data_IF_323062076450
#
_entry.id   IF_323062076450
#
_cell.length_a   1.000
_cell.length_b   1.000
_cell.length_c   1.000
_cell.angle_alpha   90.00
_cell.angle_beta   90.00
_cell.angle_gamma   90.00
#
_symmetry.space_group_name_H-M   'P 1'
#
loop_
_entity.id
_entity.type
_entity.pdbx_description
1 polymer ?
#
# COMPACT_ATOMS: atom_id res chain seq x y z
N UNK A 1 14.82 -30.88 -3.71
CA UNK A 1 15.75 -29.65 -4.59
C UNK A 1 16.23 -28.97 -3.45
N UNK A 2 17.50 -28.62 -2.94
CA UNK A 2 17.85 -27.74 -2.32
C UNK A 2 17.78 -26.61 -3.02
N UNK A 3 17.05 -25.40 -2.70
CA UNK A 3 17.22 -24.21 -3.10
C UNK A 3 18.61 -23.73 -2.15
N UNK A 4 19.50 -23.33 -3.72
CA UNK A 4 20.93 -23.13 -3.01
C UNK A 4 20.94 -21.45 -2.22
N UNK A 5 21.07 -21.84 -1.07
CA UNK A 5 21.45 -20.55 -0.75
C UNK A 5 22.32 -19.09 -1.24
N UNK A 6 23.03 -19.79 -1.83
CA UNK A 6 23.69 -18.56 -3.05
C UNK A 6 22.66 -17.60 -3.53
N UNK A 7 21.66 -18.47 -4.65
CA UNK A 7 20.52 -18.08 -5.37
C UNK A 7 19.73 -16.97 -4.53
N UNK A 8 19.45 -17.17 -3.31
CA UNK A 8 18.75 -16.09 -2.45
C UNK A 8 19.40 -14.63 -1.95
N UNK A 9 20.98 -15.05 -2.06
CA UNK A 9 21.84 -13.70 -1.80
C UNK A 9 22.04 -12.95 -3.12
N UNK A 10 21.46 -13.58 -4.26
CA UNK A 10 21.59 -12.67 -5.37
C UNK A 10 20.76 -11.78 -5.85
N UNK A 11 21.34 -10.05 -5.75
CA UNK A 11 20.43 -9.14 -5.45
C UNK A 11 19.76 -9.03 -6.99
N UNK A 12 20.12 -9.60 -8.06
CA UNK A 12 19.46 -9.28 -9.31
C UNK A 12 17.75 -10.35 -9.08
N UNK A 13 18.21 -11.41 -8.68
CA UNK A 13 17.06 -12.34 -8.28
C UNK A 13 15.82 -11.11 -7.87
N UNK A 14 16.32 -10.80 -6.35
CA UNK A 14 15.84 -9.99 -5.85
C UNK A 14 14.35 -8.82 -6.64
N UNK A 15 15.39 -8.40 -7.42
CA UNK A 15 15.36 -7.27 -8.58
C UNK A 15 14.02 -7.23 -9.27
N UNK A 16 14.19 -9.08 -10.35
CA UNK A 16 13.58 -9.39 -10.91
C UNK A 16 12.09 -10.02 -10.56
N UNK A 17 12.48 -10.41 -9.47
CA UNK A 17 10.71 -11.22 -8.60
C UNK A 17 10.29 -9.80 -8.24
N UNK A 18 10.62 -8.87 -7.82
CA UNK A 18 9.91 -7.67 -7.53
C UNK A 18 9.47 -7.08 -8.29
N UNK A 19 9.96 -6.63 -9.96
CA UNK A 19 9.41 -5.90 -11.09
C UNK A 19 8.35 -7.23 -11.95
N UNK A 20 8.47 -8.63 -11.54
CA UNK A 20 7.15 -9.64 -11.70
C UNK A 20 6.13 -9.19 -10.74
N UNK A 21 6.44 -8.92 -9.54
CA UNK A 21 5.64 -8.69 -8.43
C UNK A 21 4.44 -7.56 -8.79
N UNK A 22 5.46 -6.49 -9.08
CA UNK A 22 4.80 -5.08 -9.46
C UNK A 22 3.75 -5.43 -10.71
N UNK A 23 3.67 -5.87 -11.84
CA UNK A 23 3.04 -6.66 -12.86
C UNK A 23 2.15 -7.04 -12.13
N UNK A 24 2.10 -8.20 -11.03
CA UNK A 24 0.89 -8.64 -10.77
C UNK A 24 0.05 -7.82 -9.43
N UNK A 25 0.74 -6.67 -9.75
CA UNK A 25 0.25 -5.77 -8.51
C UNK A 25 0.36 -5.82 -7.40
N UNK A 26 1.30 -6.79 -6.75
CA UNK A 26 1.34 -7.28 -5.46
C UNK A 26 2.13 -6.21 -5.04
N UNK A 27 1.72 -5.05 -4.83
CA UNK A 27 2.99 -3.87 -4.32
C UNK A 27 3.63 -4.04 -3.10
N UNK A 28 3.21 -4.77 -2.32
CA UNK A 28 3.85 -4.44 -0.74
C UNK A 28 4.93 -5.38 -0.84
N UNK A 29 4.56 -6.46 -1.81
CA UNK A 29 5.95 -7.84 -1.93
C UNK A 29 6.87 -7.16 -3.09
N UNK A 30 6.53 -6.50 -3.69
CA UNK A 30 7.45 -5.69 -4.70
C UNK A 30 8.22 -4.93 -3.95
N UNK A 31 7.83 -4.13 -3.20
CA UNK A 31 8.52 -2.82 -2.33
C UNK A 31 9.56 -4.14 -1.51
N UNK A 32 8.92 -5.11 -1.15
CA UNK A 32 9.98 -5.76 0.35
C UNK A 32 11.47 -6.45 -0.66
N UNK A 33 11.03 -6.65 -1.80
CA UNK A 33 12.10 -7.44 -2.72
C UNK A 33 13.06 -5.91 -3.41
N UNK A 34 12.64 -5.21 -3.47
CA UNK A 34 13.69 -4.20 -3.89
C UNK A 34 14.09 -3.42 -2.55
N UNK A 35 13.82 -3.55 -1.62
CA UNK A 35 14.18 -3.22 -0.24
C UNK A 35 15.33 -4.09 -0.14
N UNK A 36 14.87 -5.59 -0.25
CA UNK A 36 16.08 -6.45 -0.15
C UNK A 36 17.63 -6.46 -1.24
N UNK A 37 17.00 -6.52 -2.57
CA UNK A 37 18.27 -6.44 -3.10
C UNK A 37 19.18 -4.70 -3.28
N UNK A 38 18.63 -3.47 -2.86
CA UNK A 38 19.08 -2.36 -2.47
C UNK A 38 20.27 -2.97 -1.38
N UNK A 39 19.58 -3.71 0.15
CA UNK A 39 20.65 -3.97 1.05
C UNK A 39 21.79 -4.95 0.68
N UNK A 40 21.08 -6.29 -0.37
CA UNK A 40 22.30 -6.69 -0.61
C UNK A 40 22.99 -6.18 -1.72
N UNK A 41 23.14 -5.13 -2.17
CA UNK A 41 24.35 -4.32 -3.16
C UNK A 41 23.89 -2.88 -3.03
N UNK A 42 24.56 -2.23 -1.56
CA UNK A 42 24.38 -1.00 -2.01
C UNK A 42 24.35 -0.10 -2.58
N UNK A 43 26.08 -0.61 -3.67
CA UNK A 43 26.32 0.22 -4.66
C UNK A 43 25.77 0.47 -5.83
N UNK A 44 24.42 -0.78 -6.07
CA UNK A 44 23.75 -0.61 -7.29
C UNK A 44 22.33 0.36 -6.99
N UNK A 45 22.20 1.22 -7.54
CA UNK A 45 21.35 2.75 -7.68
C UNK A 45 20.01 2.35 -7.96
N UNK A 46 19.92 1.26 -8.76
CA UNK A 46 18.12 1.20 -9.61
C UNK A 46 17.36 0.11 -8.30
N UNK A 47 17.41 -0.52 -7.73
CA UNK A 47 16.29 -1.19 -6.79
C UNK A 47 16.11 0.15 -5.91
N UNK A 48 17.02 1.13 -5.70
CA UNK A 48 16.72 1.85 -4.24
C UNK A 48 15.81 3.10 -5.64
N UNK A 49 16.18 3.28 -6.71
CA UNK A 49 15.64 3.90 -7.61
C UNK A 49 14.17 3.56 -8.00
N UNK A 50 13.97 2.11 -7.75
CA UNK A 50 12.60 1.47 -8.41
C UNK A 50 12.21 1.63 -7.53
N UNK A 51 12.68 1.48 -6.41
CA UNK A 51 11.60 1.62 -4.84
C UNK A 51 11.28 3.27 -4.80
N UNK A 52 11.63 4.02 -4.61
CA UNK A 52 11.63 4.92 -4.82
C UNK A 52 10.15 5.47 -5.72
N UNK A 53 10.43 5.10 -7.16
CA UNK A 53 9.52 5.29 -7.84
C UNK A 53 8.51 4.58 -7.48
N UNK A 54 8.25 3.63 -6.96
CA UNK A 54 7.47 2.44 -6.52
C UNK A 54 5.88 3.37 -5.62
N UNK A 55 6.83 3.90 -4.80
CA UNK A 55 6.36 4.44 -3.39
C UNK A 55 5.68 5.75 -4.15
N UNK A 56 6.24 6.69 -4.71
CA UNK A 56 5.47 7.84 -5.48
C UNK A 56 4.17 7.82 -6.23
N UNK A 57 4.76 6.59 -7.04
CA UNK A 57 3.23 6.19 -7.76
C UNK A 57 2.14 5.89 -6.89
N UNK A 58 2.24 4.86 -5.78
CA UNK A 58 1.40 4.56 -4.96
C UNK A 58 0.92 5.45 -4.23
N UNK A 59 1.78 6.54 -3.48
CA UNK A 59 1.22 7.68 -2.77
C UNK A 59 0.25 8.61 -3.58
N UNK A 60 0.58 8.59 -5.54
CA UNK A 60 -0.20 9.49 -6.12
C UNK A 60 -1.60 8.81 -6.02
N UNK A 61 -1.54 7.20 -6.58
CA UNK A 61 -2.74 6.81 -6.36
C UNK A 61 -3.59 7.07 -5.29
N UNK A 62 -2.68 6.92 -4.63
CA UNK A 62 -3.94 6.99 -3.06
C UNK A 62 -4.71 8.17 -3.25
N UNK A 63 -3.43 9.02 -3.35
CA UNK A 63 -4.10 10.65 -3.30
C UNK A 63 -5.19 11.08 -4.46
N UNK A 64 -5.25 10.09 -5.51
CA UNK A 64 -6.40 10.43 -5.99
C UNK A 64 -7.78 9.58 -6.37
N UNK A 65 -7.02 8.31 -5.27
CA UNK A 65 -8.71 7.48 -4.90
C UNK A 65 -9.06 8.10 -3.74
N UNK A 66 -8.13 9.11 -2.72
CA UNK A 66 -8.90 9.84 -1.67
C UNK A 66 -9.95 11.27 -2.30
N UNK A 67 -9.14 11.98 -3.34
CA UNK A 67 -9.88 13.11 -3.96
C UNK A 67 -11.41 12.52 -4.21
N UNK A 68 -11.19 11.11 -5.30
CA UNK A 68 -12.67 10.32 -5.69
C UNK A 68 -13.93 10.62 -4.59
N UNK A 69 -13.13 10.04 -3.74
CA UNK A 69 -13.77 9.46 -2.27
C UNK A 69 -14.03 11.02 -1.78
N UNK A 70 -13.32 12.02 -1.79
CA UNK A 70 -13.96 13.38 -0.93
C UNK A 70 -14.92 13.66 -1.78
N UNK A 71 -15.19 13.93 -2.87
CA UNK A 71 -16.14 14.08 -4.05
C UNK A 71 -17.45 13.38 -4.07
N UNK A 72 -17.82 11.96 -3.54
CA UNK A 72 -18.57 11.47 -3.75
C UNK A 72 -19.29 11.70 -1.98
N UNK A 73 -18.43 12.12 -0.67
CA UNK A 73 -18.54 12.00 0.25
C UNK A 73 -19.63 13.38 0.52
N UNK A 74 -18.96 14.53 -0.89
CA UNK A 74 -19.58 15.88 -0.82
C UNK A 74 -20.92 15.84 -1.59
N UNK A 75 -21.19 15.14 -2.70
CA UNK A 75 -22.32 15.19 -3.59
C UNK A 75 -23.01 14.41 -2.50
N UNK A 76 -23.03 13.09 -1.24
CA UNK A 76 -23.80 12.67 -0.27
C UNK A 76 -24.22 13.83 0.31
N UNK A 77 -24.18 14.99 0.43
CA UNK A 77 -24.48 15.88 1.71
C UNK A 77 -25.42 16.88 1.10
N UNK A 78 -25.46 17.27 -0.14
CA UNK A 78 -26.35 18.20 -0.96
C UNK A 78 -27.33 17.79 -1.36
N UNK A 79 -27.93 16.53 -1.38
CA UNK A 79 -29.54 16.15 -1.11
C UNK A 79 -30.19 16.26 -0.32
N UNK A 80 -31.07 17.21 -0.34
CA UNK A 80 -31.56 17.36 0.97
C UNK A 80 -33.46 16.66 1.08
N UNK A 81 -33.39 16.21 1.74
CA UNK A 81 -34.63 15.63 1.87
C UNK A 81 -34.82 15.62 3.59
N UNK A 82 -35.67 16.35 4.31
CA UNK A 82 -35.98 15.73 6.09
C UNK A 82 -36.21 14.37 5.87
N UNK A 83 -35.94 13.70 6.91
CA UNK A 83 -36.53 11.94 7.58
C UNK A 83 -36.04 11.46 8.38
N UNK A 84 -36.26 11.96 9.68
CA UNK A 84 -35.85 11.45 10.78
C UNK A 84 -35.34 9.62 10.59
N UNK A 85 -34.24 9.47 11.13
CA UNK A 85 -34.28 8.38 12.10
C UNK A 85 -33.13 7.96 12.30
N UNK A 86 -32.69 7.88 13.62
CA UNK A 86 -31.71 6.66 14.58
C UNK A 86 -30.40 6.07 14.11
N UNK A 87 -29.58 7.01 14.62
CA UNK A 87 -28.33 6.18 15.45
C UNK A 87 -27.91 6.56 16.62
N UNK A 88 -27.99 5.96 17.75
CA UNK A 88 -28.00 6.30 19.08
C UNK A 88 -26.06 5.73 19.03
N UNK A 89 -25.46 7.02 19.69
CA UNK A 89 -24.42 7.12 19.76
C UNK A 89 -24.23 6.55 21.32
N UNK A 90 -23.35 4.74 21.42
CA UNK A 90 -23.42 4.53 22.46
C UNK A 90 -23.31 5.07 23.76
N UNK A 91 -24.13 5.38 24.77
CA UNK A 91 -23.95 5.26 25.76
C UNK A 91 -24.69 4.43 26.53
N UNK A 92 -24.34 3.84 27.74
CA UNK A 92 -24.53 3.01 28.62
C UNK A 92 -23.68 1.28 28.76
N UNK A 93 -22.22 2.09 29.26
CA UNK A 93 -21.57 0.86 29.82
C UNK A 93 -21.22 1.66 31.45
N UNK A 94 -22.16 2.07 32.25
CA UNK A 94 -22.47 1.70 33.89
C UNK A 94 -22.46 1.28 34.60
N UNK A 95 -21.20 0.97 35.49
CA UNK A 95 -20.88 0.78 36.88
C UNK A 95 -21.91 -0.07 37.43
N UNK A 96 -21.02 -1.18 38.19
CA UNK A 96 -21.03 -1.79 39.51
C UNK A 96 -20.00 -1.87 40.08
N UNK A 97 -19.34 -1.46 41.18
CA UNK A 97 -19.11 -1.35 42.79
C UNK A 97 -18.55 -2.68 43.13
#
# INVERSE_FOLDING_TARGET
>A
ERVDPTAAANPDLHLNRATLLQYLEQFQAALEGLSRAAELAPGWEEPRKRHGNLLEFLSRLCSLLANRVGHWGKLGATGRGLGAMGRDWGALGGNGS
#
